data_IF_364787137820
#
_entry.id   IF_364787137820
#
_cell.length_a   1.000
_cell.length_b   1.000
_cell.length_c   1.000
_cell.angle_alpha   90.00
_cell.angle_beta   90.00
_cell.angle_gamma   90.00
#
_symmetry.space_group_name_H-M   'P 1'
#
loop_
_entity.id
_entity.type
_entity.pdbx_description
1 polymer ?
#
# COMPACT_ATOMS: atom_id res chain seq x y z
N UNK A 1 0.59 -20.39 22.03
CA UNK A 1 2.01 -19.76 21.66
C UNK A 1 2.38 -19.43 23.33
N UNK A 2 3.81 -19.39 23.25
CA UNK A 2 4.23 -18.70 24.14
C UNK A 2 4.79 -16.91 23.98
N UNK A 3 4.32 -16.31 24.77
CA UNK A 3 4.92 -15.00 24.37
C UNK A 3 6.02 -14.67 23.72
N UNK A 4 6.90 -15.22 24.12
CA UNK A 4 8.24 -14.80 23.21
C UNK A 4 8.59 -15.51 22.18
N UNK A 5 7.70 -16.43 21.37
CA UNK A 5 7.76 -16.98 20.07
C UNK A 5 6.54 -15.96 19.06
N UNK A 6 5.47 -15.52 19.96
CA UNK A 6 4.54 -14.70 19.08
C UNK A 6 5.79 -13.12 18.62
N UNK A 7 6.30 -12.50 20.07
CA UNK A 7 7.60 -11.85 19.84
C UNK A 7 8.59 -11.69 18.60
N UNK A 8 9.33 -13.30 18.49
CA UNK A 8 10.44 -13.21 17.75
C UNK A 8 9.41 -13.52 16.73
N UNK A 9 8.27 -14.08 16.24
CA UNK A 9 7.64 -14.60 14.91
C UNK A 9 6.99 -12.69 14.37
N UNK A 10 6.71 -12.06 14.91
CA UNK A 10 6.36 -10.65 14.39
C UNK A 10 7.86 -9.82 14.39
N UNK A 11 8.67 -9.97 14.98
CA UNK A 11 9.89 -9.34 14.86
C UNK A 11 10.80 -9.62 13.27
N UNK A 12 10.37 -11.17 12.96
CA UNK A 12 11.10 -11.74 11.74
C UNK A 12 9.98 -11.65 10.79
N UNK A 13 8.56 -11.39 11.01
CA UNK A 13 7.66 -11.14 9.61
C UNK A 13 8.26 -9.10 9.63
N UNK A 14 8.23 -8.16 10.45
CA UNK A 14 8.63 -6.78 10.11
C UNK A 14 10.12 -6.87 9.76
N UNK A 15 11.08 -8.00 9.88
CA UNK A 15 12.27 -7.80 9.03
C UNK A 15 11.99 -7.81 7.65
N UNK A 16 11.18 -9.03 7.30
CA UNK A 16 11.09 -10.08 5.72
C UNK A 16 10.28 -8.38 4.94
N UNK A 17 8.94 -8.43 5.84
CA UNK A 17 8.21 -7.53 5.20
C UNK A 17 9.11 -5.76 4.83
N UNK A 18 9.59 -5.63 5.96
CA UNK A 18 10.08 -3.95 5.47
C UNK A 18 11.47 -4.38 4.53
N UNK A 19 11.91 -5.63 4.61
CA UNK A 19 13.00 -5.78 3.30
C UNK A 19 12.48 -5.69 2.00
N UNK A 20 10.97 -6.76 1.95
CA UNK A 20 10.78 -6.16 0.56
C UNK A 20 9.65 -4.95 0.67
N UNK A 21 9.21 -4.31 1.02
CA UNK A 21 8.70 -3.57 1.49
C UNK A 21 9.67 -1.82 0.70
N UNK A 22 10.86 -2.14 1.44
CA UNK A 22 12.13 -1.27 0.72
C UNK A 22 12.58 -1.76 -0.55
N UNK A 23 12.63 -3.04 -1.03
CA UNK A 23 12.93 -3.53 -2.20
C UNK A 23 12.43 -3.04 -3.36
N UNK A 24 11.28 -3.41 -3.39
CA UNK A 24 9.44 -3.09 -4.29
C UNK A 24 9.50 -1.84 -4.14
N UNK A 25 9.14 -1.16 -3.20
CA UNK A 25 8.77 0.42 -2.68
C UNK A 25 7.56 0.54 -3.11
N UNK A 26 6.74 -0.75 -2.85
CA UNK A 26 5.15 -1.18 -2.65
C UNK A 26 4.39 -0.86 -1.29
N UNK A 27 5.31 -0.66 -0.44
CA UNK A 27 4.98 -0.70 1.03
C UNK A 27 3.95 -2.02 1.13
N UNK A 28 5.02 -2.67 1.88
CA UNK A 28 4.59 -4.40 2.24
C UNK A 28 3.20 -4.68 2.36
N UNK A 29 2.21 -3.72 2.35
CA UNK A 29 1.19 -4.45 2.66
C UNK A 29 0.16 -5.77 1.93
N UNK A 30 0.43 -5.99 0.95
CA UNK A 30 0.01 -7.30 0.58
C UNK A 30 0.58 -8.53 0.70
N UNK A 31 1.75 -8.55 1.42
CA UNK A 31 2.48 -9.13 2.27
C UNK A 31 2.16 -9.29 3.89
N UNK A 32 2.15 -8.46 4.21
CA UNK A 32 1.76 -7.89 5.79
C UNK A 32 0.41 -8.57 5.97
N UNK A 33 -0.42 -8.01 5.62
CA UNK A 33 -2.02 -8.31 5.97
C UNK A 33 -2.62 -9.37 5.59
N UNK A 34 -1.85 -10.74 4.79
CA UNK A 34 -2.23 -11.60 4.83
C UNK A 34 -1.84 -12.25 5.87
N UNK A 35 -0.27 -11.95 5.96
CA UNK A 35 0.69 -12.61 7.34
C UNK A 35 -0.43 -12.16 8.84
N UNK A 36 -0.43 -11.20 9.08
CA UNK A 36 -1.07 -10.62 9.88
C UNK A 36 -2.50 -11.62 10.07
N UNK A 37 -3.65 -11.50 9.44
CA UNK A 37 -4.41 -12.78 8.97
C UNK A 37 -4.38 -13.50 9.56
N UNK A 38 -3.07 -14.60 9.33
CA UNK A 38 -2.84 -15.87 9.77
C UNK A 38 -2.58 -15.67 10.88
N UNK A 39 -1.48 -14.99 11.45
CA UNK A 39 -1.39 -14.94 12.64
C UNK A 39 -2.35 -14.65 13.92
N UNK A 40 -2.88 -13.72 13.56
CA UNK A 40 -4.39 -13.39 14.45
C UNK A 40 -5.40 -14.70 14.67
N UNK A 41 -5.93 -15.31 13.31
CA UNK A 41 -6.41 -16.75 13.20
C UNK A 41 -5.87 -17.61 14.37
N UNK A 42 -4.42 -17.58 14.19
CA UNK A 42 -3.86 -18.76 15.14
C UNK A 42 -3.91 -18.73 16.71
N UNK A 43 -3.98 -17.08 16.61
CA UNK A 43 -4.05 -16.43 18.36
C UNK A 43 -5.68 -16.62 18.85
N UNK A 44 -6.45 -17.07 18.10
CA UNK A 44 -8.32 -17.46 18.00
C UNK A 44 -8.71 -15.68 18.37
N UNK A 45 -7.81 -14.95 17.82
CA UNK A 45 -8.78 -13.40 17.55
C UNK A 45 -10.06 -13.50 16.50
N UNK A 46 -11.59 -13.18 16.70
CA UNK A 46 -12.19 -13.24 16.33
C UNK A 46 -12.48 -12.83 14.26
N UNK A 47 -13.32 -13.38 13.59
CA UNK A 47 -12.82 -13.46 12.11
C UNK A 47 -13.27 -11.51 11.75
N UNK A 48 -14.47 -11.16 12.86
CA UNK A 48 -15.26 -10.04 12.97
C UNK A 48 -14.00 -8.95 13.09
N UNK A 49 -13.01 -8.46 13.77
CA UNK A 49 -12.01 -7.60 13.88
C UNK A 49 -11.09 -7.83 13.44
N UNK A 50 -10.33 -9.33 12.80
CA UNK A 50 -9.09 -9.68 12.53
C UNK A 50 -8.54 -8.85 11.43
N UNK A 51 -9.50 -8.62 10.44
CA UNK A 51 -9.18 -7.90 8.92
C UNK A 51 -9.23 -6.83 9.34
N UNK A 52 -9.79 -5.84 10.30
CA UNK A 52 -9.74 -4.45 10.70
C UNK A 52 -8.15 -4.66 11.42
N UNK A 53 -8.14 -4.97 12.23
CA UNK A 53 -6.66 -5.48 13.57
C UNK A 53 -5.85 -5.46 12.09
N UNK A 54 -5.58 -6.38 11.31
CA UNK A 54 -4.42 -6.72 10.21
C UNK A 54 -4.03 -5.45 8.98
N UNK A 55 -5.19 -4.45 8.12
CA UNK A 55 -5.13 -3.52 7.71
C UNK A 55 -4.93 -2.54 8.69
N UNK A 56 -5.30 -2.36 9.65
CA UNK A 56 -5.14 -1.09 10.57
C UNK A 56 -3.26 -0.96 11.00
N UNK A 57 -2.87 -2.35 11.94
CA UNK A 57 -1.65 -2.61 11.75
C UNK A 57 -0.63 -2.65 10.65
N UNK A 58 -1.13 -2.77 9.64
CA UNK A 58 0.02 -2.69 8.14
C UNK A 58 -0.31 -1.48 7.81
N UNK A 59 -1.37 -0.52 7.92
CA UNK A 59 -0.99 1.15 8.01
C UNK A 59 0.29 1.54 8.75
N UNK A 60 0.01 1.27 9.70
CA UNK A 60 0.98 1.67 10.91
C UNK A 60 2.31 1.67 10.59
N UNK A 61 2.39 0.06 9.78
CA UNK A 61 3.72 -0.48 9.30
C UNK A 61 4.28 0.37 8.49
N UNK A 62 3.18 0.79 7.57
CA UNK A 62 3.64 1.08 6.24
C UNK A 62 4.03 2.48 6.54
N UNK A 63 3.60 3.16 7.22
CA UNK A 63 3.58 4.76 7.59
C UNK A 63 5.13 5.00 7.84
N UNK A 64 5.78 4.20 8.54
CA UNK A 64 7.17 3.63 9.48
C UNK A 64 8.16 3.65 8.18
N UNK A 65 7.38 2.28 7.24
CA UNK A 65 8.38 1.89 6.53
C UNK A 65 8.42 2.64 4.69
N UNK A 66 8.05 3.41 4.51
CA UNK A 66 7.23 4.65 3.81
C UNK A 66 8.00 5.42 4.18
N UNK A 67 7.84 6.24 5.21
CA UNK A 67 8.71 7.34 5.60
C UNK A 67 9.93 7.37 5.43
N UNK A 68 10.84 5.98 6.20
CA UNK A 68 11.87 5.91 5.60
C UNK A 68 12.57 6.01 4.16
N UNK A 69 11.55 4.92 3.73
CA UNK A 69 11.96 4.74 2.02
C UNK A 69 11.98 6.11 0.79
N UNK A 70 10.56 7.10 1.57
CA UNK A 70 10.69 8.45 0.93
C UNK A 70 11.88 9.27 1.57
N UNK A 71 12.54 9.13 2.76
CA UNK A 71 13.46 9.98 3.29
C UNK A 71 14.92 9.72 2.04
N UNK A 72 15.19 8.31 1.89
CA UNK A 72 15.79 7.86 0.93
C UNK A 72 15.77 7.86 -0.16
N UNK A 73 14.71 8.50 -0.78
CA UNK A 73 14.23 8.58 -2.15
C UNK A 73 15.09 10.66 -2.25
N UNK A 74 14.21 11.30 -1.15
CA UNK A 74 14.58 12.46 -1.02
C UNK A 74 15.91 12.95 -1.50
N UNK A 75 16.45 11.78 -0.16
CA UNK A 75 17.54 12.64 -0.36
C UNK A 75 18.99 12.52 -1.69
N UNK A 76 18.40 10.98 -2.25
CA UNK A 76 19.07 10.83 -3.70
C UNK A 76 17.97 11.67 -4.91
N UNK A 77 17.63 12.82 -4.35
CA UNK A 77 16.83 13.49 -5.52
C UNK A 77 16.04 12.55 -6.51
N UNK A 78 15.60 11.70 -6.74
CA UNK A 78 14.48 10.92 -7.38
C UNK A 78 13.49 10.97 -7.47
N UNK A 79 12.31 12.08 -6.38
CA UNK A 79 11.33 12.42 -6.19
C UNK A 79 10.89 13.89 -6.82
N UNK A 80 9.86 13.77 -7.41
CA UNK A 80 9.45 14.61 -8.31
C UNK A 80 8.77 15.21 -8.10
N UNK A 81 8.88 16.43 -6.93
CA UNK A 81 8.15 17.30 -6.44
C UNK A 81 7.37 18.14 -6.76
N UNK A 82 7.05 18.50 -8.42
CA UNK A 82 5.83 18.52 -8.57
C UNK A 82 4.45 17.76 -8.84
N UNK A 83 4.80 16.33 -9.26
CA UNK A 83 3.97 15.10 -8.90
C UNK A 83 3.43 14.82 -8.03
N UNK A 84 4.24 14.54 -6.77
CA UNK A 84 4.16 14.65 -5.32
C UNK A 84 2.89 15.61 -5.02
N UNK A 85 3.35 16.73 -4.87
CA UNK A 85 2.61 18.03 -4.97
C UNK A 85 1.02 18.01 -5.86
N UNK A 86 0.72 17.36 -6.36
CA UNK A 86 -0.14 17.10 -7.59
C UNK A 86 -1.06 16.17 -7.21
N UNK A 87 -0.34 14.76 -6.29
CA UNK A 87 -1.09 13.92 -5.69
C UNK A 87 -1.54 14.09 -4.54
N UNK A 88 -0.58 14.54 -3.64
CA UNK A 88 -0.71 14.78 -2.40
C UNK A 88 -2.52 15.12 -1.78
N UNK A 89 -2.67 16.34 -2.41
CA UNK A 89 -4.66 16.23 -1.62
C UNK A 89 -5.45 15.33 -2.41
N UNK A 90 -5.41 14.91 -3.14
CA UNK A 90 -6.01 13.35 -3.47
C UNK A 90 -5.77 12.72 -2.89
N UNK A 91 -4.54 12.01 -2.37
CA UNK A 91 -4.27 10.78 -1.82
C UNK A 91 -4.70 11.32 -0.50
N UNK A 92 -4.57 12.69 0.52
CA UNK A 92 -5.35 12.81 2.05
C UNK A 92 -6.69 12.36 1.87
N UNK A 93 -7.32 13.37 0.75
CA UNK A 93 -8.94 12.87 0.86
C UNK A 93 -9.39 11.67 0.43
N UNK A 94 -8.83 11.13 -0.46
CA UNK A 94 -8.52 9.38 -0.90
C UNK A 94 -8.88 8.47 0.78
N UNK A 95 -7.71 8.80 1.42
CA UNK A 95 -6.78 8.33 2.65
C UNK A 95 -8.51 8.46 3.51
N UNK A 96 -8.28 9.23 3.94
CA UNK A 96 -9.58 9.94 4.74
C UNK A 96 -10.72 8.88 4.52
N UNK A 97 -11.51 9.27 3.39
CA UNK A 97 -12.90 8.45 2.80
C UNK A 97 -12.54 6.75 3.04
N UNK A 98 -11.56 6.24 2.17
CA UNK A 98 -11.25 5.31 2.53
C UNK A 98 -11.54 4.78 3.82
N UNK A 99 -10.30 5.35 5.16
CA UNK A 99 -10.66 4.74 6.61
C UNK A 99 -12.41 5.08 6.79
N UNK A 100 -12.78 5.83 6.45
CA UNK A 100 -14.65 5.98 6.73
C UNK A 100 -15.75 4.97 6.32
N UNK A 101 -14.89 4.69 4.90
CA UNK A 101 -15.21 3.30 4.70
C UNK A 101 -15.41 2.44 4.92
N UNK A 102 -13.74 1.90 4.82
CA UNK A 102 -13.43 0.95 5.77
C UNK A 102 -14.33 0.54 7.16
N UNK A 103 -14.18 1.30 7.99
CA UNK A 103 -14.75 1.69 9.27
C UNK A 103 -16.46 0.94 9.11
N UNK A 104 -17.46 1.34 8.32
CA UNK A 104 -18.40 1.18 8.11
C UNK A 104 -18.62 -0.32 7.65
N UNK A 105 -17.80 -0.82 6.96
CA UNK A 105 -17.45 -2.55 6.55
C UNK A 105 -17.29 -3.42 8.03
N UNK A 106 -17.78 -4.44 7.65
CA UNK A 106 -17.60 -5.70 8.57
C UNK A 106 -16.71 -6.48 7.93
N UNK A 107 -15.83 -7.08 9.49
CA UNK A 107 -14.52 -7.64 8.98
C UNK A 107 -14.96 -8.70 8.30
N UNK A 108 -16.11 -9.54 7.58
CA UNK A 108 -16.09 -10.77 6.46
C UNK A 108 -15.87 -9.85 5.33
N UNK A 109 -16.93 -8.72 4.82
CA UNK A 109 -17.11 -7.88 3.64
C UNK A 109 -15.57 -7.34 3.13
N UNK A 110 -15.38 -6.43 4.46
CA UNK A 110 -13.28 -5.99 4.51
C UNK A 110 -12.74 -7.19 3.60
N UNK A 111 -12.30 -8.72 4.38
CA UNK A 111 -11.86 -9.50 4.42
C UNK A 111 -12.26 -9.91 2.61
N UNK A 112 -13.87 -10.13 2.31
CA UNK A 112 -13.76 -10.67 1.01
C UNK A 112 -13.41 -9.68 -0.06
N UNK A 113 -14.08 -8.08 -0.04
CA UNK A 113 -13.33 -7.18 -0.68
C UNK A 113 -11.55 -7.01 -1.27
N UNK A 114 -10.54 -7.46 0.06
CA UNK A 114 -9.25 -7.30 0.35
C UNK A 114 -9.00 -9.07 -0.82
N UNK A 115 -9.39 -9.98 -0.64
CA UNK A 115 -9.32 -11.17 -1.03
C UNK A 115 -9.32 -10.70 -2.67
N UNK A 116 -10.59 -10.31 -3.54
CA UNK A 116 -10.79 -10.23 -4.71
C UNK A 116 -9.21 -9.20 -5.07
N UNK A 117 -9.44 -8.11 -4.54
CA UNK A 117 -8.46 -7.16 -5.06
C UNK A 117 -6.99 -8.19 -4.94
N UNK A 118 -6.61 -8.74 -4.01
CA UNK A 118 -5.20 -9.75 -3.89
C UNK A 118 -5.05 -10.48 -4.81
N UNK A 119 -6.46 -11.30 -5.87
CA UNK A 119 -6.50 -12.05 -6.65
C UNK A 119 -6.80 -11.37 -7.74
N UNK A 120 -7.02 -10.13 -8.23
CA UNK A 120 -6.82 -9.49 -9.26
C UNK A 120 -5.64 -8.92 -9.38
N UNK A 121 -4.98 -8.23 -8.48
CA UNK A 121 -3.85 -7.91 -8.84
C UNK A 121 -2.53 -8.76 -9.13
N UNK A 122 -2.53 -10.25 -8.36
CA UNK A 122 -2.04 -11.13 -8.72
C UNK A 122 -2.22 -11.83 -10.20
N UNK A 123 -3.27 -11.62 -11.05
CA UNK A 123 -3.78 -11.64 -12.59
C UNK A 123 -2.98 -10.67 -12.97
N UNK A 124 -3.06 -9.66 -12.74
CA UNK A 124 -2.36 -8.34 -13.56
C UNK A 124 -0.98 -8.82 -13.42
N UNK A 125 -0.11 -9.13 -12.44
CA UNK A 125 1.38 -9.67 -12.58
C UNK A 125 1.64 -10.74 -13.25
N UNK A 126 0.99 -11.68 -13.22
CA UNK A 126 0.90 -13.35 -14.33
C UNK A 126 0.58 -12.50 -15.48
N UNK A 127 -0.09 -11.78 -15.86
CA UNK A 127 -0.45 -10.92 -17.18
C UNK A 127 0.90 -10.38 -18.10
N UNK A 128 1.56 -9.49 -16.89
CA UNK A 128 2.78 -8.81 -17.38
C UNK A 128 2.62 -7.56 -18.41
N UNK A 129 0.77 -6.78 -17.64
CA UNK A 129 0.69 -6.00 -18.33
C UNK A 129 1.31 -4.43 -18.00
N UNK A 130 2.58 -4.30 -18.78
CA UNK A 130 3.62 -3.22 -18.37
C UNK A 130 2.85 -1.58 -19.12
N UNK A 131 2.50 -1.03 -18.57
CA UNK A 131 2.17 0.62 -19.48
C UNK A 131 3.24 0.81 -20.30
N UNK A 132 3.16 0.86 -21.36
CA UNK A 132 4.01 1.94 -22.49
C UNK A 132 4.03 3.18 -22.00
N UNK A 133 5.43 3.87 -21.39
CA UNK A 133 5.60 5.41 -20.86
C UNK A 133 4.93 5.69 -22.00
N UNK A 134 4.09 6.64 -21.21
CA UNK A 134 3.25 7.60 -21.76
C UNK A 134 4.39 9.16 -21.96
N UNK A 135 4.28 9.64 -22.97
CA UNK A 135 5.07 10.97 -23.31
C UNK A 135 4.45 12.18 -22.45
N UNK A 136 2.98 12.11 -22.42
CA UNK A 136 2.43 13.45 -21.69
C UNK A 136 2.56 13.51 -20.33
N UNK A 137 2.26 14.44 -20.07
CA UNK A 137 2.38 15.35 -18.50
C UNK A 137 0.77 15.33 -18.06
N UNK A 138 0.68 14.38 -16.89
CA UNK A 138 -1.07 15.15 -16.53
C UNK A 138 -1.16 16.07 -16.02
N UNK A 139 -2.90 16.56 -16.28
CA UNK A 139 -2.88 17.74 -15.76
C UNK A 139 -2.88 17.41 -14.18
N UNK A 140 -3.02 18.81 -13.24
CA UNK A 140 -2.66 18.44 -12.00
C UNK A 140 -4.45 17.89 -11.16
N UNK A 141 -5.24 18.14 -11.91
CA UNK A 141 -6.43 17.64 -11.38
C UNK A 141 -6.66 16.14 -11.75
N UNK A 142 -6.04 15.39 -12.91
CA UNK A 142 -6.19 14.29 -13.18
C UNK A 142 -4.97 13.65 -12.36
N UNK A 143 -4.00 14.29 -11.35
CA UNK A 143 -2.80 13.47 -10.60
C UNK A 143 -3.99 13.26 -9.50
N UNK A 144 -4.54 14.46 -8.67
CA UNK A 144 -5.20 14.37 -7.88
C UNK A 144 -6.12 13.32 -7.60
N UNK A 145 -7.33 12.96 -8.55
CA UNK A 145 -8.32 12.04 -9.09
C UNK A 145 -7.26 10.64 -8.89
N UNK A 146 -6.31 10.64 -9.20
CA UNK A 146 -5.58 9.48 -9.10
C UNK A 146 -5.08 9.60 -8.06
N UNK A 147 -4.75 10.10 -7.09
CA UNK A 147 -4.25 10.39 -5.96
C UNK A 147 -5.25 9.99 -4.66
N UNK A 148 -6.44 10.53 -5.14
CA UNK A 148 -7.64 9.93 -4.33
C UNK A 148 -8.45 8.59 -4.67
N UNK A 149 -8.40 7.74 -5.85
CA UNK A 149 -8.29 7.05 -6.17
C UNK A 149 -7.21 5.83 -5.16
N UNK A 150 -6.19 5.70 -5.16
CA UNK A 150 -4.85 5.36 -4.86
C UNK A 150 -4.79 5.40 -3.13
N UNK A 151 -5.53 7.17 -2.69
CA UNK A 151 -5.04 6.68 -1.20
C UNK A 151 -6.13 6.02 -0.92
N UNK A 152 -7.65 5.88 -1.11
CA UNK A 152 -8.84 5.38 -0.92
C UNK A 152 -8.42 3.54 -0.73
N UNK A 153 -7.61 3.13 -2.09
CA UNK A 153 -7.72 1.52 -1.82
C UNK A 153 -6.45 1.34 -1.30
N UNK A 154 -5.62 1.98 -0.69
CA UNK A 154 -4.52 1.98 -0.02
C UNK A 154 -5.07 1.88 1.44
N UNK A 155 -5.82 3.11 2.00
CA UNK A 155 -6.50 3.09 3.14
C UNK A 155 -7.36 1.53 3.05
N UNK A 156 -8.32 1.55 2.55
CA UNK A 156 -9.29 0.40 2.63
C UNK A 156 -8.46 -0.95 2.94
N UNK A 157 -7.70 -1.66 2.11
CA UNK A 157 -6.75 -2.90 2.09
C UNK A 157 -5.64 -2.61 2.64
N UNK A 158 -5.72 -1.99 3.15
CA UNK A 158 -3.72 -1.53 3.95
C UNK A 158 -2.27 -1.73 3.55
N UNK A 159 -2.64 -1.62 1.94
CA UNK A 159 -1.70 -2.00 1.21
C UNK A 159 -0.78 -0.32 0.83
N UNK A 160 0.08 -0.53 0.60
CA UNK A 160 0.87 0.61 -0.27
C UNK A 160 0.56 1.55 -1.37
N UNK A 161 0.60 2.94 -1.14
CA UNK A 161 -0.23 3.11 -2.86
C UNK A 161 1.27 3.03 -3.88
N UNK A 162 2.33 2.78 -3.35
CA UNK A 162 3.28 2.37 -4.45
C UNK A 162 2.80 0.94 -5.39
N UNK A 163 1.89 -0.10 -5.24
CA UNK A 163 1.46 -0.93 -5.89
C UNK A 163 0.52 -0.20 -7.19
N UNK A 164 -0.15 1.26 -6.46
CA UNK A 164 -0.62 1.79 -7.74
C UNK A 164 -0.23 3.14 -8.44
N UNK A 165 0.59 3.92 -7.69
CA UNK A 165 1.31 4.57 -8.16
C UNK A 165 2.13 4.89 -9.02
N UNK A 166 2.89 3.63 -8.84
CA UNK A 166 4.27 3.13 -9.49
C UNK A 166 4.05 2.75 -11.20
N UNK A 167 2.94 2.32 -11.49
CA UNK A 167 2.40 2.09 -12.19
C UNK A 167 1.63 3.35 -13.50
N UNK A 168 0.72 4.27 -12.97
CA UNK A 168 0.38 5.66 -13.00
C UNK A 168 1.55 6.54 -13.01
N UNK A 169 2.63 6.61 -12.43
CA UNK A 169 2.98 7.66 -12.73
C UNK A 169 4.49 7.16 -13.93
N UNK A 170 4.44 5.92 -14.51
CA UNK A 170 5.11 5.27 -14.92
C UNK A 170 4.01 5.43 -16.70
N UNK A 171 3.16 5.28 -16.48
CA UNK A 171 2.37 5.89 -17.99
C UNK A 171 2.53 7.39 -18.05
N UNK A 172 2.48 8.00 -17.03
CA UNK A 172 2.57 9.44 -17.12
C UNK A 172 3.86 9.77 -17.42
N UNK A 173 5.16 8.87 -17.45
CA UNK A 173 6.25 9.22 -18.34
C UNK A 173 7.62 9.28 -17.32
N UNK A 174 7.32 9.22 -15.89
CA UNK A 174 8.37 9.25 -14.96
C UNK A 174 9.13 8.19 -14.76
N UNK A 175 10.45 8.12 -15.00
CA UNK A 175 11.53 7.12 -14.78
C UNK A 175 11.25 6.30 -13.75
N UNK A 176 11.15 4.69 -13.63
CA UNK A 176 11.53 3.83 -12.74
C UNK A 176 12.13 4.74 -11.33
N UNK A 177 13.09 5.05 -11.31
CA UNK A 177 13.29 5.95 -9.82
C UNK A 177 12.51 6.81 -9.75
N UNK A 178 11.78 7.75 -10.30
CA UNK A 178 11.11 8.99 -10.11
C UNK A 178 9.55 8.31 -9.60
N UNK A 179 8.96 7.51 -10.22
CA UNK A 179 8.32 6.56 -10.04
C UNK A 179 7.82 5.86 -8.80
N UNK A 180 8.96 5.67 -8.23
CA UNK A 180 9.10 4.65 -6.67
C UNK A 180 9.10 5.85 -6.19
N UNK A 181 9.63 7.03 -6.17
CA UNK A 181 10.12 7.39 -5.57
C UNK A 181 9.36 8.84 -5.26
N UNK A 182 8.26 8.94 -5.88
CA UNK A 182 7.33 10.31 -5.90
C UNK A 182 6.08 9.57 -5.32
#
# INVERSE_FOLDING_TARGET
MTFAAILASYLALGAVAGTMAGLFGVGGGIIIVPVLVFAFGLQGISPEITMHLAVGTSLATIVITGASSALGHFRKGSVHRAWFMALLPGLMLGAIAGVFIADNLSGTVLGTLFGVFVLLLATKMVIGLTPKPGTIAPRKVAMSIAGGVVGAISALFGIGGGAMTVPWLSRCGATMTQAVGT
#
